data_IF_693300030215
#
_entry.id   IF_693300030215
#
_cell.length_a   1.000
_cell.length_b   1.000
_cell.length_c   1.000
_cell.angle_alpha   90.00
_cell.angle_beta   90.00
_cell.angle_gamma   90.00
#
_symmetry.space_group_name_H-M   'P 1'
#
loop_
_entity.id
_entity.type
_entity.pdbx_description
1 polymer ?
#
# COMPACT_ATOMS: atom_id res chain seq x y z
N UNK A 1 28.45 -28.79 -10.67
CA UNK A 1 26.93 -29.70 -11.03
C UNK A 1 27.53 -30.34 -12.34
N UNK A 2 27.38 -31.49 -12.24
CA UNK A 2 27.81 -31.60 -14.22
C UNK A 2 27.09 -31.61 -15.24
N UNK A 3 27.52 -31.53 -16.16
CA UNK A 3 26.63 -31.25 -17.62
C UNK A 3 26.34 -32.33 -18.40
N UNK A 4 25.75 -32.34 -18.93
CA UNK A 4 25.42 -33.92 -19.87
C UNK A 4 26.99 -34.46 -20.71
N UNK A 5 27.70 -33.06 -21.25
CA UNK A 5 28.51 -33.41 -21.77
C UNK A 5 30.10 -34.25 -20.90
N UNK A 6 29.77 -33.26 -19.41
CA UNK A 6 30.51 -34.22 -18.88
C UNK A 6 30.88 -35.23 -18.17
N UNK A 7 29.37 -35.86 -18.43
CA UNK A 7 29.19 -37.12 -18.33
C UNK A 7 29.63 -37.79 -19.98
N UNK A 8 29.26 -37.79 -20.73
CA UNK A 8 30.31 -38.56 -21.67
C UNK A 8 31.28 -38.71 -22.17
N UNK A 9 32.43 -37.63 -21.26
CA UNK A 9 33.41 -37.04 -21.66
C UNK A 9 34.46 -38.40 -20.34
N UNK A 10 33.56 -38.54 -19.19
CA UNK A 10 33.88 -39.41 -18.28
C UNK A 10 33.60 -40.29 -18.67
N UNK A 11 33.09 -41.16 -19.33
CA UNK A 11 33.13 -42.37 -19.62
C UNK A 11 33.61 -42.59 -20.92
N UNK A 12 34.35 -42.00 -21.57
CA UNK A 12 35.37 -41.78 -22.47
C UNK A 12 36.42 -42.13 -21.88
N UNK A 13 36.86 -41.19 -21.08
CA UNK A 13 37.97 -41.40 -20.59
C UNK A 13 38.05 -42.65 -19.54
N UNK A 14 37.09 -43.18 -18.96
CA UNK A 14 37.00 -44.19 -18.36
C UNK A 14 37.16 -45.70 -19.23
N UNK A 15 36.66 -45.35 -20.43
CA UNK A 15 37.08 -46.72 -21.33
C UNK A 15 38.68 -46.43 -21.68
N UNK A 16 39.15 -45.51 -22.13
CA UNK A 16 40.18 -45.20 -22.15
C UNK A 16 41.67 -45.86 -21.10
N UNK A 17 41.01 -46.61 -19.67
CA UNK A 17 41.81 -46.98 -18.98
C UNK A 17 42.04 -45.89 -17.81
N UNK A 18 41.92 -44.64 -17.96
CA UNK A 18 42.20 -43.43 -17.26
C UNK A 18 41.45 -44.05 -15.60
N UNK A 19 42.05 -43.58 -14.53
CA UNK A 19 41.46 -44.27 -13.39
C UNK A 19 40.56 -42.85 -12.75
N UNK A 20 39.51 -43.55 -11.66
CA UNK A 20 39.00 -42.34 -11.43
C UNK A 20 39.36 -41.40 -10.52
N UNK A 21 40.45 -41.13 -10.43
CA UNK A 21 41.00 -40.40 -9.28
C UNK A 21 41.74 -39.48 -10.52
N UNK A 22 42.08 -39.76 -11.23
CA UNK A 22 42.48 -38.60 -12.63
C UNK A 22 41.41 -37.98 -12.88
N UNK A 23 40.67 -38.73 -13.53
CA UNK A 23 39.69 -37.91 -14.00
C UNK A 23 38.70 -36.66 -13.29
N UNK A 24 38.85 -36.64 -11.83
CA UNK A 24 38.23 -36.44 -10.99
C UNK A 24 39.09 -34.93 -10.75
N UNK A 25 40.47 -35.48 -11.35
CA UNK A 25 41.73 -34.26 -10.71
C UNK A 25 41.12 -33.24 -12.14
N UNK A 26 41.50 -33.88 -13.60
CA UNK A 26 41.50 -33.52 -14.36
C UNK A 26 39.62 -32.56 -14.80
N UNK A 27 39.01 -32.66 -14.09
CA UNK A 27 37.58 -32.43 -13.92
C UNK A 27 36.96 -31.31 -12.94
N UNK A 28 38.45 -31.09 -12.00
CA UNK A 28 38.39 -30.42 -10.67
C UNK A 28 36.86 -31.09 -9.58
N UNK A 29 36.65 -31.82 -9.55
CA UNK A 29 35.63 -32.21 -9.02
C UNK A 29 36.12 -33.48 -8.15
N UNK A 30 35.24 -34.13 -6.77
CA UNK A 30 35.84 -35.08 -6.14
C UNK A 30 35.52 -36.40 -6.70
N UNK A 31 36.41 -37.48 -6.44
CA UNK A 31 36.00 -38.72 -6.76
C UNK A 31 35.13 -39.57 -6.73
N UNK A 32 34.19 -38.80 -5.43
CA UNK A 32 32.95 -39.26 -5.26
C UNK A 32 32.01 -39.10 -6.08
N UNK A 33 32.19 -38.07 -6.92
CA UNK A 33 31.21 -37.41 -7.63
C UNK A 33 31.05 -38.30 -8.93
N UNK A 34 32.73 -38.18 -9.57
CA UNK A 34 32.45 -39.47 -11.02
C UNK A 34 31.95 -40.58 -10.63
N UNK A 35 32.43 -41.49 -9.13
CA UNK A 35 31.90 -42.79 -8.90
C UNK A 35 30.07 -42.39 -9.07
N UNK A 36 29.35 -41.56 -8.50
CA UNK A 36 28.07 -41.33 -8.61
C UNK A 36 27.93 -41.29 -9.84
N UNK A 37 28.83 -40.47 -11.10
CA UNK A 37 28.14 -39.99 -12.06
C UNK A 37 28.34 -41.61 -12.85
N UNK A 38 29.14 -42.61 -12.84
CA UNK A 38 29.30 -43.71 -13.27
C UNK A 38 28.14 -44.72 -12.86
N UNK A 39 27.99 -45.10 -11.43
CA UNK A 39 26.55 -45.74 -11.18
C UNK A 39 25.36 -45.06 -11.73
N UNK A 40 25.17 -43.75 -11.79
CA UNK A 40 23.84 -43.54 -12.21
C UNK A 40 23.59 -44.02 -13.82
N UNK A 41 24.37 -44.41 -14.74
CA UNK A 41 24.37 -44.68 -15.89
C UNK A 41 24.27 -43.52 -16.41
N UNK A 42 23.64 -43.17 -17.80
CA UNK A 42 23.53 -42.44 -18.94
C UNK A 42 22.14 -41.72 -19.06
N UNK A 43 21.56 -41.88 -17.61
CA UNK A 43 19.82 -41.55 -17.14
C UNK A 43 20.29 -40.21 -16.69
N UNK A 44 20.24 -38.84 -16.61
CA UNK A 44 19.74 -37.39 -16.24
C UNK A 44 18.74 -37.96 -15.03
N UNK A 45 18.67 -38.11 -13.82
CA UNK A 45 17.91 -38.03 -13.27
C UNK A 45 16.95 -36.49 -13.29
N UNK A 46 15.76 -36.83 -14.08
CA UNK A 46 14.54 -36.01 -14.49
C UNK A 46 13.81 -36.49 -15.24
N UNK A 47 13.37 -37.87 -14.89
CA UNK A 47 11.80 -37.64 -15.51
C UNK A 47 10.81 -36.86 -14.21
N UNK A 48 11.53 -35.88 -14.42
CA UNK A 48 10.15 -35.06 -13.69
C UNK A 48 9.14 -35.44 -13.85
N UNK A 49 8.30 -36.33 -13.22
CA UNK A 49 7.37 -36.32 -13.00
C UNK A 49 6.41 -35.11 -12.95
N UNK A 50 5.39 -35.36 -14.16
CA UNK A 50 4.41 -34.05 -14.26
C UNK A 50 3.91 -33.23 -13.19
N UNK A 51 4.86 -32.55 -13.03
CA UNK A 51 4.26 -31.59 -11.77
C UNK A 51 3.36 -30.95 -12.53
N UNK A 52 2.70 -30.77 -13.67
CA UNK A 52 2.17 -29.24 -15.06
C UNK A 52 0.40 -30.24 -14.13
N UNK A 53 0.54 -31.57 -14.30
CA UNK A 53 -1.30 -31.87 -14.24
C UNK A 53 -1.40 -31.38 -13.22
N UNK A 54 -1.51 -31.38 -12.17
CA UNK A 54 -2.17 -30.82 -11.03
C UNK A 54 -2.28 -28.96 -11.36
N UNK A 55 -1.97 -28.09 -12.19
CA UNK A 55 -2.27 -26.59 -12.55
C UNK A 55 -3.01 -26.65 -13.51
N UNK A 56 -2.74 -27.65 -14.88
CA UNK A 56 -3.93 -27.77 -15.89
C UNK A 56 -4.94 -27.47 -16.01
N UNK A 57 -5.86 -27.81 -14.59
CA UNK A 57 -7.31 -27.28 -15.04
C UNK A 57 -7.72 -25.56 -14.71
N UNK A 58 -6.95 -25.37 -14.10
CA UNK A 58 -6.45 -23.59 -13.42
C UNK A 58 -5.86 -23.28 -14.58
N UNK A 59 -5.21 -23.53 -15.57
CA UNK A 59 -4.35 -22.57 -16.41
C UNK A 59 -5.84 -21.71 -16.98
N UNK A 60 -6.59 -22.14 -17.77
CA UNK A 60 -7.08 -21.00 -18.17
C UNK A 60 -8.32 -20.36 -17.71
N UNK A 61 -8.15 -20.33 -16.07
CA UNK A 61 -8.41 -19.16 -14.94
C UNK A 61 -7.41 -18.49 -14.98
N UNK A 62 -5.80 -19.05 -14.67
CA UNK A 62 -4.96 -18.05 -14.65
C UNK A 62 -4.45 -17.37 -15.72
N UNK A 63 -5.09 -17.73 -17.18
CA UNK A 63 -4.65 -17.08 -18.13
C UNK A 63 -5.72 -15.65 -18.57
N UNK A 64 -7.07 -15.77 -18.11
CA UNK A 64 -8.12 -14.89 -18.00
C UNK A 64 -7.91 -13.87 -16.86
N UNK A 65 -7.46 -13.91 -15.50
CA UNK A 65 -6.32 -13.25 -14.48
C UNK A 65 -5.57 -12.68 -15.17
N UNK A 66 -4.95 -13.01 -15.79
CA UNK A 66 -3.45 -12.21 -16.71
C UNK A 66 -4.36 -11.61 -18.10
N UNK A 67 -5.13 -11.86 -18.50
CA UNK A 67 -5.92 -11.07 -19.44
C UNK A 67 -6.30 -9.85 -18.93
N UNK A 68 -6.92 -9.89 -17.39
CA UNK A 68 -7.45 -9.27 -16.91
C UNK A 68 -6.60 -7.80 -15.99
N UNK A 69 -5.13 -8.14 -16.43
CA UNK A 69 -3.98 -7.57 -15.80
C UNK A 69 -4.01 -7.44 -14.62
N UNK A 70 -4.46 -8.90 -13.60
CA UNK A 70 -3.69 -9.39 -12.44
C UNK A 70 -2.51 -10.04 -12.94
N UNK A 71 -1.33 -9.82 -12.88
CA UNK A 71 0.46 -10.19 -12.99
C UNK A 71 0.61 -10.73 -11.82
N UNK A 72 0.41 -10.28 -10.82
CA UNK A 72 0.98 -10.96 -9.06
C UNK A 72 0.56 -11.97 -9.12
N UNK A 73 1.49 -12.98 -8.92
CA UNK A 73 1.79 -14.38 -9.43
C UNK A 73 1.10 -15.02 -7.70
N UNK A 74 1.34 -14.24 -6.65
CA UNK A 74 0.54 -14.62 -5.42
C UNK A 74 -0.89 -14.19 -5.23
N UNK A 75 -1.15 -13.23 -5.60
CA UNK A 75 -2.93 -13.04 -5.69
C UNK A 75 -3.39 -14.75 -6.77
N UNK A 76 -2.93 -14.25 -7.73
CA UNK A 76 -3.50 -15.43 -8.54
C UNK A 76 -3.23 -17.20 -8.17
N UNK A 77 -2.33 -17.08 -7.49
CA UNK A 77 -2.47 -18.29 -7.08
C UNK A 77 -3.19 -18.59 -5.58
N UNK A 78 -3.97 -17.71 -4.56
CA UNK A 78 -4.75 -17.44 -3.59
C UNK A 78 -5.90 -17.46 -4.72
N UNK A 79 -5.85 -17.13 -5.65
CA UNK A 79 -7.22 -17.01 -6.39
C UNK A 79 -7.87 -18.27 -6.75
N UNK A 80 -6.95 -19.05 -7.70
CA UNK A 80 -7.15 -20.60 -7.88
C UNK A 80 -7.04 -21.67 -6.77
N UNK A 81 -6.24 -21.38 -5.17
CA UNK A 81 -6.64 -22.08 -4.16
C UNK A 81 -7.97 -21.66 -3.69
N UNK A 82 -8.73 -20.63 -3.62
CA UNK A 82 -10.01 -20.58 -3.02
C UNK A 82 -11.10 -21.89 -4.19
N UNK A 83 -10.70 -21.87 -5.45
CA UNK A 83 -10.94 -22.63 -6.43
C UNK A 83 -10.67 -24.48 -6.19
N UNK A 84 -9.46 -24.30 -4.93
CA UNK A 84 -9.49 -25.90 -4.83
C UNK A 84 -7.90 -26.10 -5.59
N UNK A 85 -7.07 -25.53 -5.70
CA UNK A 85 -5.96 -25.37 -6.36
C UNK A 85 -5.19 -26.10 -4.66
N UNK A 86 -4.51 -27.64 -4.75
CA UNK A 86 -3.87 -27.96 -3.80
C UNK A 86 -2.23 -27.67 -3.79
N UNK A 87 -1.76 -27.28 -5.21
CA UNK A 87 -0.39 -27.26 -5.20
C UNK A 87 0.45 -26.26 -4.94
N UNK A 88 1.59 -26.25 -4.72
CA UNK A 88 2.99 -25.30 -4.37
C UNK A 88 2.33 -23.10 -5.74
N UNK A 89 2.94 -22.89 -4.83
CA UNK A 89 3.37 -21.40 -5.82
C UNK A 89 4.23 -21.14 -6.61
N UNK A 90 5.25 -22.28 -6.29
CA UNK A 90 6.64 -22.64 -7.41
C UNK A 90 5.79 -22.82 -8.94
N UNK A 91 4.87 -23.88 -8.63
CA UNK A 91 4.06 -24.59 -9.89
C UNK A 91 3.68 -23.00 -10.82
N UNK A 92 2.82 -22.15 -9.91
CA UNK A 92 2.44 -21.25 -10.71
C UNK A 92 2.64 -19.98 -11.39
N UNK A 93 4.16 -19.61 -10.22
CA UNK A 93 5.15 -18.64 -10.80
C UNK A 93 5.90 -19.15 -12.24
N UNK A 94 6.53 -20.29 -12.38
CA UNK A 94 7.08 -21.01 -13.12
C UNK A 94 6.21 -20.76 -14.54
N UNK A 95 4.81 -21.19 -14.15
CA UNK A 95 3.94 -21.19 -15.19
C UNK A 95 3.68 -19.65 -16.03
N UNK A 96 3.46 -18.62 -15.13
CA UNK A 96 3.52 -17.08 -15.29
C UNK A 96 4.71 -16.85 -15.93
N UNK A 97 5.75 -16.79 -15.52
CA UNK A 97 6.86 -16.53 -16.03
C UNK A 97 7.46 -16.38 -17.39
N UNK A 98 7.36 -17.12 -18.47
CA UNK A 98 7.00 -17.20 -19.81
C UNK A 98 6.23 -15.91 -20.22
N UNK A 99 5.18 -16.10 -19.95
CA UNK A 99 4.09 -15.15 -20.08
C UNK A 99 4.18 -13.68 -20.02
N UNK A 100 4.94 -13.28 -18.82
CA UNK A 100 5.89 -12.33 -18.55
C UNK A 100 6.38 -11.16 -19.54
N UNK A 101 6.91 -12.02 -20.49
CA UNK A 101 7.53 -11.50 -21.50
C UNK A 101 6.34 -10.91 -22.59
N UNK A 102 5.27 -11.52 -22.78
CA UNK A 102 4.53 -11.06 -23.45
C UNK A 102 3.47 -10.20 -23.31
N UNK A 103 3.75 -9.93 -21.91
CA UNK A 103 3.13 -8.59 -20.79
C UNK A 103 3.30 -7.35 -21.81
N UNK A 104 2.17 -6.73 -22.62
CA UNK A 104 2.36 -5.53 -23.23
C UNK A 104 2.95 -4.50 -22.62
N UNK A 105 4.26 -4.03 -23.09
CA UNK A 105 4.78 -2.45 -22.22
C UNK A 105 3.87 -1.64 -22.28
N UNK A 106 2.78 -1.79 -20.82
CA UNK A 106 2.10 -0.36 -21.38
C UNK A 106 2.92 0.73 -20.39
N UNK A 107 3.35 2.09 -21.68
CA UNK A 107 3.52 2.76 -21.88
C UNK A 107 2.87 3.50 -20.61
N UNK A 108 3.60 3.68 -19.73
CA UNK A 108 2.96 4.75 -18.57
C UNK A 108 2.46 6.05 -19.47
N UNK A 109 1.28 5.76 -19.54
CA UNK A 109 0.55 6.73 -20.06
C UNK A 109 0.20 7.59 -18.32
N UNK A 110 0.77 8.68 -18.59
CA UNK A 110 0.90 9.31 -17.45
C UNK A 110 -0.37 10.60 -17.53
N UNK A 111 -1.27 10.06 -16.80
CA UNK A 111 -2.31 10.91 -16.65
C UNK A 111 -2.77 12.13 -15.53
N UNK A 112 -2.66 13.19 -16.49
CA UNK A 112 -2.63 14.74 -15.91
C UNK A 112 -3.95 14.42 -15.34
N UNK A 113 -4.11 14.75 -14.20
CA UNK A 113 -5.50 15.08 -13.65
C UNK A 113 -5.46 17.03 -13.90
N UNK A 114 -7.04 17.62 -14.77
CA UNK A 114 -6.92 18.91 -14.93
C UNK A 114 -7.29 19.70 -13.19
N UNK A 115 -6.99 20.77 -12.90
CA UNK A 115 -6.44 21.88 -12.16
C UNK A 115 -8.06 21.53 -11.04
N UNK A 116 -8.29 21.33 -9.42
CA UNK A 116 -8.92 21.35 -8.87
C UNK A 116 -9.54 20.07 -9.08
N UNK A 117 -9.43 18.84 -10.12
CA UNK A 117 -10.40 17.64 -10.35
C UNK A 117 -9.63 16.77 -9.21
N UNK A 118 -8.82 16.85 -8.64
CA UNK A 118 -8.78 15.58 -7.73
C UNK A 118 -7.36 16.07 -6.30
N UNK A 119 -7.99 15.27 -5.25
CA UNK A 119 -6.95 15.07 -4.27
C UNK A 119 -6.84 13.44 -3.85
N UNK A 120 -5.40 13.27 -3.45
CA UNK A 120 -5.47 11.47 -3.50
C UNK A 120 -5.27 11.57 -1.47
N UNK A 121 -5.31 11.31 -0.89
CA UNK A 121 -5.15 10.79 0.55
C UNK A 121 -4.09 9.58 0.48
N UNK A 122 -2.89 9.17 1.29
CA UNK A 122 -1.92 8.26 1.69
C UNK A 122 -1.40 8.71 2.97
N UNK A 123 -0.91 7.53 3.41
CA UNK A 123 -0.79 7.17 4.58
C UNK A 123 0.70 6.36 4.60
N UNK A 124 1.60 6.84 6.35
CA UNK A 124 2.17 5.84 5.94
C UNK A 124 2.78 6.07 7.76
N UNK A 125 3.79 5.22 7.88
CA UNK A 125 4.35 5.04 9.49
C UNK A 125 6.15 4.80 9.47
N UNK A 126 6.37 5.05 10.21
CA UNK A 126 8.03 5.41 10.56
C UNK A 126 8.13 5.59 12.31
N UNK A 127 9.38 5.23 13.12
CA UNK A 127 9.67 5.32 14.28
C UNK A 127 10.33 6.71 14.53
N UNK A 128 10.57 7.46 15.44
CA UNK A 128 10.79 8.89 15.53
C UNK A 128 10.69 8.94 16.74
N UNK A 129 11.35 9.93 17.40
CA UNK A 129 11.83 10.11 18.87
C UNK A 129 10.32 11.40 19.19
N UNK A 130 9.56 11.07 20.30
CA UNK A 130 8.77 12.44 20.96
C UNK A 130 8.84 12.33 22.00
N UNK A 131 9.44 13.76 22.80
CA UNK A 131 9.56 13.76 24.33
C UNK A 131 10.55 12.49 24.87
N UNK A 132 11.78 12.40 23.99
CA UNK A 132 12.53 11.47 24.27
C UNK A 132 12.36 9.73 24.70
N UNK A 133 11.05 9.33 23.76
CA UNK A 133 10.54 7.72 23.61
C UNK A 133 10.90 7.74 22.81
N UNK A 134 11.16 6.78 21.75
CA UNK A 134 10.64 5.87 20.60
C UNK A 134 9.47 5.52 20.75
N UNK A 135 9.03 6.77 19.26
CA UNK A 135 7.30 6.23 19.14
C UNK A 135 7.06 5.77 17.50
N UNK A 136 6.03 5.52 17.43
CA UNK A 136 5.98 4.94 16.06
C UNK A 136 4.29 6.07 15.77
N UNK A 137 4.94 6.74 14.82
CA UNK A 137 4.62 7.71 14.50
C UNK A 137 3.84 7.41 12.94
N UNK A 138 2.20 7.08 12.31
CA UNK A 138 1.89 7.62 11.54
C UNK A 138 1.34 9.20 10.81
N UNK A 139 1.67 9.49 9.28
CA UNK A 139 1.51 10.33 8.85
C UNK A 139 0.80 10.16 7.96
N UNK A 140 -0.23 11.34 7.39
CA UNK A 140 -1.33 11.28 6.30
C UNK A 140 -0.19 12.41 5.35
N UNK A 141 -0.63 12.00 3.92
CA UNK A 141 -0.11 12.92 2.93
C UNK A 141 -1.13 12.91 2.07
N UNK A 142 -1.78 14.41 1.95
CA UNK A 142 -2.97 14.81 1.05
C UNK A 142 -2.51 15.43 -0.23
N UNK A 143 -2.45 14.50 -1.28
CA UNK A 143 -1.54 15.57 -2.40
C UNK A 143 -2.90 16.11 -3.70
N UNK A 144 -2.57 16.92 -4.28
CA UNK A 144 -3.39 17.95 -5.36
C UNK A 144 -2.69 17.54 -6.64
N UNK A 145 -4.13 16.32 -7.41
CA UNK A 145 -3.25 15.71 -8.50
C UNK A 145 -2.63 16.20 -9.70
N UNK A 146 -2.62 17.76 -10.11
CA UNK A 146 -2.39 18.68 -10.96
C UNK A 146 -1.14 19.33 -10.46
N UNK A 147 -1.53 19.85 -9.46
CA UNK A 147 0.31 20.67 -9.37
C UNK A 147 1.32 20.09 -8.12
N UNK A 148 0.72 18.71 -7.73
CA UNK A 148 1.73 17.50 -6.50
C UNK A 148 2.01 18.65 -5.48
N UNK A 149 1.37 19.83 -5.30
CA UNK A 149 1.41 20.03 -3.81
C UNK A 149 0.64 19.46 -2.67
N UNK A 150 1.10 19.17 -1.33
CA UNK A 150 0.84 18.17 -0.77
C UNK A 150 0.25 18.53 0.50
N UNK A 151 -0.47 18.26 1.76
CA UNK A 151 -0.01 18.94 2.82
C UNK A 151 0.07 17.40 3.69
N UNK A 152 0.73 17.01 4.83
CA UNK A 152 1.09 15.66 5.78
C UNK A 152 0.89 16.48 6.98
N UNK A 153 -0.01 15.56 7.83
CA UNK A 153 0.41 15.54 9.69
C UNK A 153 0.54 14.31 10.18
N UNK A 154 0.98 14.24 11.09
CA UNK A 154 1.07 12.91 11.92
C UNK A 154 0.33 13.02 13.31
N UNK A 155 0.13 11.64 13.52
CA UNK A 155 -0.63 11.49 14.41
C UNK A 155 -0.02 10.07 15.21
N UNK A 156 -0.59 9.70 16.51
CA UNK A 156 -0.25 8.42 17.03
C UNK A 156 -1.25 7.29 17.01
N UNK A 157 -2.23 7.31 16.04
CA UNK A 157 -3.03 6.13 15.92
C UNK A 157 -3.50 6.42 14.28
N UNK A 158 -3.81 4.86 13.84
CA UNK A 158 -4.49 5.28 12.62
C UNK A 158 -6.31 5.09 12.66
N UNK A 159 -6.72 5.67 12.56
CA UNK A 159 -7.88 5.33 12.73
C UNK A 159 -8.98 6.60 11.46
N UNK A 160 -10.02 6.49 11.68
CA UNK A 160 -10.88 7.19 10.94
C UNK A 160 -11.08 8.57 10.90
N UNK A 161 -11.46 9.09 12.29
CA UNK A 161 -11.33 10.52 12.87
C UNK A 161 -9.46 11.22 12.27
N UNK A 162 -8.46 10.46 13.21
CA UNK A 162 -7.43 11.20 12.65
C UNK A 162 -7.17 11.40 10.64
N UNK A 163 -7.63 10.22 10.18
CA UNK A 163 -8.28 10.64 8.21
C UNK A 163 -8.83 11.64 8.37
N UNK A 164 -10.07 11.48 8.64
CA UNK A 164 -10.66 12.75 8.58
C UNK A 164 -9.80 14.40 8.73
N UNK A 165 -9.31 14.47 10.16
CA UNK A 165 -8.70 15.09 10.37
C UNK A 165 -7.52 15.88 9.17
N UNK A 166 -6.97 15.08 8.61
CA UNK A 166 -5.70 15.00 7.42
C UNK A 166 -5.97 15.80 6.65
N UNK A 167 -7.74 15.40 6.21
CA UNK A 167 -8.86 15.71 5.30
C UNK A 167 -9.09 17.66 5.23
N UNK A 168 -9.42 17.60 6.36
CA UNK A 168 -9.77 18.57 6.83
C UNK A 168 -8.72 19.89 7.17
N UNK A 169 -7.63 19.10 7.74
CA UNK A 169 -6.20 20.33 7.49
C UNK A 169 -6.29 20.33 6.31
N UNK A 170 -5.82 19.21 5.20
CA UNK A 170 -5.13 19.96 3.91
C UNK A 170 -6.28 20.64 3.48
N UNK A 171 -7.26 20.60 3.40
CA UNK A 171 -8.28 21.93 2.12
C UNK A 171 -8.13 22.88 3.07
N UNK A 172 -8.06 22.76 4.17
CA UNK A 172 -7.73 24.56 4.73
C UNK A 172 -6.47 25.21 4.34
N UNK A 173 -4.94 23.84 4.19
CA UNK A 173 -3.96 24.38 3.53
C UNK A 173 -3.90 25.03 2.33
N UNK A 174 -5.00 24.18 1.63
CA UNK A 174 -5.14 24.92 -0.11
C UNK A 174 -5.78 25.79 -0.23
N UNK A 175 -6.40 26.39 0.92
CA UNK A 175 -7.67 27.09 0.72
C UNK A 175 -9.33 26.61 -0.03
N UNK A 176 -9.10 25.50 -0.20
CA UNK A 176 -10.61 24.83 -1.15
C UNK A 176 -10.29 23.32 -1.15
N UNK A 177 -11.28 22.56 -1.99
CA UNK A 177 -11.24 21.69 -1.88
C UNK A 177 -11.22 21.25 -3.10
N UNK A 178 -11.43 19.80 -3.73
CA UNK A 178 -11.26 19.54 -4.83
C UNK A 178 -12.54 18.70 -5.12
N UNK A 179 -13.11 18.40 -6.48
CA UNK A 179 -14.12 17.24 -6.73
C UNK A 179 -14.13 16.31 -6.49
N UNK A 180 -12.62 15.30 -6.63
CA UNK A 180 -12.99 14.38 -6.48
C UNK A 180 -11.76 13.81 -4.68
N UNK A 181 -11.80 13.14 -4.01
CA UNK A 181 -10.98 12.46 -3.27
C UNK A 181 -10.53 11.40 -3.36
N UNK A 182 -9.59 10.70 -3.75
CA UNK A 182 -9.20 9.33 -4.07
C UNK A 182 -8.32 9.00 -2.61
N UNK A 183 -8.86 7.70 -2.69
CA UNK A 183 -8.24 6.96 -0.98
C UNK A 183 -7.78 5.40 -1.62
N UNK A 184 -6.44 4.97 -1.12
CA UNK A 184 -6.65 3.52 -1.07
C UNK A 184 -7.87 2.94 0.28
N UNK A 185 -7.79 1.58 -0.28
CA UNK A 185 -9.16 1.00 0.22
C UNK A 185 -8.57 0.67 2.01
N UNK A 186 -8.40 1.77 3.05
CA UNK A 186 -8.62 1.74 4.19
C UNK A 186 -9.67 1.47 5.38
N UNK A 187 -9.33 0.06 5.38
CA UNK A 187 -11.05 -0.56 6.57
C UNK A 187 -11.31 0.46 7.18
N UNK A 188 -11.25 1.83 7.64
CA UNK A 188 -11.26 2.93 8.02
C UNK A 188 -12.43 3.94 7.75
N UNK A 189 -12.08 3.76 6.04
CA UNK A 189 -12.66 4.79 5.29
C UNK A 189 -13.83 3.83 3.96
N UNK A 190 -13.00 2.49 4.13
CA UNK A 190 -14.07 1.97 3.18
C UNK A 190 -14.48 0.36 3.64
N UNK A 191 -15.56 0.44 3.57
CA UNK A 191 -16.49 -1.08 4.71
C UNK A 191 -16.34 -2.58 3.73
N UNK A 192 -16.68 -1.83 2.47
CA UNK A 192 -16.25 -2.96 1.36
C UNK A 192 -16.16 -2.35 -0.57
N UNK A 193 -15.10 -3.10 -0.72
CA UNK A 193 -14.85 -3.32 -2.12
C UNK A 193 -14.15 -4.56 -2.98
N UNK A 194 -15.25 -5.06 -3.11
CA UNK A 194 -14.97 -6.57 -4.27
C UNK A 194 -14.62 -5.96 -5.86
N UNK A 195 -13.60 -6.67 -6.47
CA UNK A 195 -13.53 -6.53 -7.87
C UNK A 195 -15.29 -6.69 -8.43
N UNK A 196 -15.65 -5.84 -9.39
CA UNK A 196 -17.11 -5.86 -9.99
C UNK A 196 -18.38 -5.07 -9.39
N UNK A 197 -18.08 -5.13 -7.65
CA UNK A 197 -19.15 -4.62 -6.83
C UNK A 197 -18.78 -2.80 -6.67
N UNK A 198 -20.06 -2.11 -6.13
CA UNK A 198 -20.12 -1.42 -5.74
C UNK A 198 -19.22 -0.68 -4.65
N UNK A 199 -18.67 0.17 -4.65
CA UNK A 199 -17.48 0.50 -3.68
C UNK A 199 -18.52 0.84 -2.06
N UNK A 200 -18.85 0.48 -1.32
CA UNK A 200 -19.67 0.64 0.18
C UNK A 200 -17.91 1.44 1.11
N UNK A 201 -18.55 3.09 1.10
CA UNK A 201 -17.73 3.83 1.95
C UNK A 201 -18.19 3.92 3.50
N UNK A 202 -17.47 4.19 4.57
CA UNK A 202 -17.88 4.48 5.89
C UNK A 202 -19.34 6.02 5.97
N UNK A 203 -20.32 5.51 6.27
CA UNK A 203 -21.24 6.99 6.32
C UNK A 203 -20.32 8.27 6.73
N UNK A 204 -19.83 8.46 7.70
CA UNK A 204 -19.52 9.62 8.20
C UNK A 204 -18.23 10.22 7.08
N UNK A 205 -17.56 9.50 6.80
CA UNK A 205 -17.07 9.94 5.35
C UNK A 205 -17.26 10.00 4.24
N UNK A 206 -18.51 9.42 4.08
CA UNK A 206 -19.80 10.25 3.17
C UNK A 206 -20.21 11.64 3.95
N UNK A 207 -19.94 11.80 4.56
CA UNK A 207 -20.76 12.86 5.65
C UNK A 207 -19.49 13.82 5.60
N UNK A 208 -18.46 13.74 5.64
CA UNK A 208 -17.11 14.74 5.06
C UNK A 208 -17.17 14.73 3.74
N UNK A 209 -17.52 14.03 3.11
CA UNK A 209 -17.37 14.13 1.67
C UNK A 209 -18.20 15.17 1.44
N UNK A 210 -19.71 14.71 1.47
CA UNK A 210 -20.46 15.62 1.50
C UNK A 210 -20.57 17.13 1.92
N UNK A 211 -20.06 17.23 3.03
CA UNK A 211 -19.72 18.51 3.17
C UNK A 211 -18.90 19.34 2.41
N UNK A 212 -17.76 19.14 2.40
CA UNK A 212 -16.66 19.41 1.64
C UNK A 212 -17.09 19.64 -0.32
N UNK A 213 -18.54 19.13 -0.50
CA UNK A 213 -18.59 19.06 -2.09
C UNK A 213 -17.53 18.00 -2.73
N UNK A 214 -17.05 17.04 -1.95
CA UNK A 214 -16.32 16.34 -2.41
C UNK A 214 -16.54 14.55 -3.01
N UNK A 215 -16.64 14.07 -4.30
CA UNK A 215 -17.05 12.82 -4.73
C UNK A 215 -15.46 11.67 -3.85
N UNK A 216 -16.38 10.97 -3.16
CA UNK A 216 -15.04 9.93 -2.67
C UNK A 216 -15.07 8.88 -3.82
N UNK A 217 -13.56 8.51 -3.84
CA UNK A 217 -13.03 7.48 -5.06
C UNK A 217 -12.03 6.62 -4.23
N UNK A 218 -12.24 5.15 -4.37
CA UNK A 218 -11.47 4.37 -4.22
C UNK A 218 -10.52 3.72 -5.22
N UNK A 219 -9.67 3.46 -4.99
CA UNK A 219 -8.43 3.10 -6.04
C UNK A 219 -9.04 1.34 -5.94
N UNK A 220 -8.87 1.08 -7.30
CA UNK A 220 -9.40 -0.40 -7.79
C UNK A 220 -8.85 -1.44 -6.94
N UNK A 221 -8.97 -2.20 -6.59
CA UNK A 221 -8.28 -3.72 -6.03
C UNK A 221 -7.27 -3.96 -7.35
N UNK A 222 -5.67 -4.41 -6.45
CA UNK A 222 -5.27 -5.07 -7.46
C UNK A 222 -4.63 -4.34 -8.30
N UNK A 223 -5.19 -3.10 -8.69
CA UNK A 223 -4.25 -2.20 -9.71
C UNK A 223 -3.86 -0.81 -8.66
N UNK A 224 -2.15 -1.26 -8.56
CA UNK A 224 -1.23 -0.68 -8.07
C UNK A 224 -0.43 0.60 -8.49
N UNK A 225 -0.72 0.92 -9.91
CA UNK A 225 -0.55 1.57 -10.77
C UNK A 225 -1.66 2.88 -10.68
N UNK A 226 -2.87 3.21 -10.06
CA UNK A 226 -3.59 4.06 -9.78
C UNK A 226 -2.86 5.08 -8.65
N UNK A 227 -2.26 4.43 -8.40
CA UNK A 227 -1.06 5.29 -6.76
C UNK A 227 -0.01 5.56 -7.09
N UNK A 228 0.45 5.52 -8.38
CA UNK A 228 1.81 6.00 -8.40
C UNK A 228 2.18 7.62 -8.26
N UNK A 229 1.29 8.36 -7.93
CA UNK A 229 1.29 9.43 -7.99
C UNK A 229 1.90 9.78 -5.99
N UNK A 230 1.48 8.87 -5.68
CA UNK A 230 1.24 9.16 -3.68
C UNK A 230 2.17 8.42 -2.74
N UNK A 231 2.49 7.22 -3.55
CA UNK A 231 3.90 5.77 -2.90
C UNK A 231 5.09 6.94 -2.58
N UNK A 232 5.25 8.31 -3.81
CA UNK A 232 6.46 8.57 -3.92
C UNK A 232 6.35 10.19 -2.80
N UNK A 233 5.42 10.56 -2.54
CA UNK A 233 4.93 11.68 -1.47
C UNK A 233 5.22 11.34 -0.38
N UNK A 234 4.85 9.81 0.31
CA UNK A 234 4.95 9.19 1.40
C UNK A 234 6.29 8.97 1.56
N UNK A 235 7.16 8.56 0.48
CA UNK A 235 8.21 8.32 0.19
C UNK A 235 9.15 9.24 0.39
N UNK A 236 8.86 10.49 -0.33
CA UNK A 236 9.47 11.85 -0.28
C UNK A 236 9.10 12.61 1.27
N UNK A 237 8.47 12.10 2.09
CA UNK A 237 8.13 12.37 3.56
C UNK A 237 9.70 11.69 4.25
N UNK A 238 9.36 10.79 4.20
CA UNK A 238 10.52 10.00 4.79
C UNK A 238 11.66 10.16 4.73
N UNK A 239 12.74 10.45 3.45
CA UNK A 239 13.44 10.31 2.88
C UNK A 239 14.07 12.03 2.96
N UNK A 240 13.31 12.76 3.23
CA UNK A 240 13.36 14.26 2.96
C UNK A 240 13.02 15.19 4.48
N UNK A 241 11.93 14.63 4.79
CA UNK A 241 11.89 15.54 6.33
C UNK A 241 12.04 14.44 7.48
N UNK A 242 11.81 13.18 7.60
CA UNK A 242 11.68 12.52 9.20
C UNK A 242 13.80 12.04 8.83
N UNK A 243 14.09 11.70 7.83
CA UNK A 243 15.50 11.62 7.75
C UNK A 243 16.43 12.92 8.42
N UNK A 244 15.94 13.65 7.93
CA UNK A 244 15.95 15.44 8.73
C UNK A 244 15.95 15.79 10.05
N UNK A 245 14.60 15.48 10.54
CA UNK A 245 14.07 15.55 11.72
C UNK A 245 13.50 14.59 12.69
N UNK A 246 14.71 14.06 13.45
CA UNK A 246 14.64 12.89 14.21
C UNK A 246 14.36 12.60 15.79
N UNK A 247 14.22 13.64 16.46
CA UNK A 247 13.85 14.13 17.38
C UNK A 247 12.68 15.57 17.85
N UNK A 248 11.71 15.16 17.96
CA UNK A 248 10.35 16.24 18.25
C UNK A 248 10.04 16.37 19.80
N UNK A 249 9.90 17.46 20.22
CA UNK A 249 9.43 17.85 22.12
C UNK A 249 8.34 16.95 22.49
N UNK A 250 7.31 16.79 21.26
CA UNK A 250 5.89 16.65 21.48
C UNK A 250 5.17 16.39 20.09
N UNK A 251 4.19 16.03 20.18
CA UNK A 251 3.47 16.06 18.74
C UNK A 251 2.61 16.99 18.12
N UNK A 252 2.51 18.11 18.60
CA UNK A 252 2.38 19.92 18.55
C UNK A 252 3.84 20.14 18.00
N UNK A 253 4.94 20.12 18.69
CA UNK A 253 6.14 20.29 18.01
C UNK A 253 5.91 19.38 16.47
N UNK A 254 6.57 18.51 15.96
CA UNK A 254 6.24 17.92 15.03
C UNK A 254 5.88 18.03 13.99
N UNK A 255 4.07 18.02 13.96
CA UNK A 255 3.40 19.02 13.33
C UNK A 255 3.66 20.23 13.21
N UNK A 256 4.19 21.06 14.15
CA UNK A 256 4.37 22.61 13.56
C UNK A 256 5.57 22.86 12.84
N UNK A 257 6.58 21.79 13.08
CA UNK A 257 7.60 21.79 12.18
C UNK A 257 7.45 21.04 11.15
N UNK A 258 6.71 20.23 10.73
CA UNK A 258 6.25 19.11 9.31
C UNK A 258 5.70 21.05 8.48
N UNK A 259 4.40 21.52 9.55
CA UNK A 259 3.51 22.53 9.03
C UNK A 259 4.82 23.78 8.11
N UNK A 260 5.77 24.17 9.18
CA UNK A 260 6.41 25.16 8.10
C UNK A 260 7.90 24.54 7.48
N UNK A 261 8.00 23.31 7.34
CA UNK A 261 8.95 22.58 6.04
C UNK A 261 7.96 22.61 5.16
N UNK A 262 6.62 22.30 5.31
CA UNK A 262 5.75 22.21 3.71
C UNK A 262 5.61 23.93 2.95
N UNK A 263 5.50 24.61 3.85
CA UNK A 263 5.82 25.88 3.60
C UNK A 263 7.27 26.35 2.90
N UNK A 264 8.02 26.18 3.39
CA UNK A 264 9.45 26.36 2.87
C UNK A 264 10.00 25.88 2.23
N UNK A 265 9.82 24.51 2.10
CA UNK A 265 11.17 23.44 1.43
C UNK A 265 10.32 23.31 0.25
N UNK A 266 9.28 22.35 0.89
CA UNK A 266 7.79 21.23 0.05
C UNK A 266 7.11 22.34 -1.03
N UNK A 267 6.73 23.43 -0.83
CA UNK A 267 5.98 24.08 -1.77
C UNK A 267 7.39 25.18 -3.01
N UNK A 268 8.03 25.32 -2.61
CA UNK A 268 9.32 25.98 -3.22
C UNK A 268 10.05 24.77 -3.88
N UNK A 269 9.79 23.49 -3.85
CA UNK A 269 10.57 23.09 -4.64
C UNK A 269 9.88 22.31 -6.31
N UNK A 270 11.37 22.27 -6.94
CA UNK A 270 11.48 22.05 -8.55
C UNK A 270 10.76 20.77 -8.46
N UNK A 271 9.38 20.51 -8.88
CA UNK A 271 8.61 19.12 -9.03
C UNK A 271 9.53 18.34 -10.14
N UNK A 272 10.11 16.75 -9.56
CA UNK A 272 10.94 16.61 -10.69
C UNK A 272 10.27 16.00 -12.06
N UNK A 273 8.72 15.37 -11.82
CA UNK A 273 8.10 15.20 -13.24
C UNK A 273 7.76 16.43 -13.69
N UNK A 274 6.98 17.74 -13.39
CA UNK A 274 6.19 18.53 -13.70
C UNK A 274 7.35 19.49 -14.24
N UNK A 275 8.53 19.66 -13.64
CA UNK A 275 9.78 20.49 -14.04
C UNK A 275 9.22 22.40 -13.41
N UNK A 276 8.29 22.43 -12.91
CA UNK A 276 8.07 23.94 -12.49
C UNK A 276 7.89 23.62 -10.57
N UNK A 277 8.36 25.10 -10.16
CA UNK A 277 7.92 25.45 -8.95
C UNK A 277 6.51 25.30 -8.20
N UNK A 278 6.45 23.93 -7.39
CA UNK A 278 5.32 23.62 -6.87
C UNK A 278 4.33 24.81 -6.44
N UNK A 279 4.45 25.78 -6.03
CA UNK A 279 3.90 27.20 -5.50
C UNK A 279 3.44 28.47 -6.24
N UNK A 280 4.23 28.09 -7.59
CA UNK A 280 3.82 29.17 -8.49
C UNK A 280 2.97 28.38 -9.75
N UNK A 281 3.09 26.88 -9.65
CA UNK A 281 1.81 26.01 -10.55
C UNK A 281 0.86 26.03 -9.59
N UNK A 282 0.73 25.69 -8.23
CA UNK A 282 -0.56 26.22 -7.44
C UNK A 282 -1.17 27.10 -7.64
N UNK A 283 -0.90 29.08 -7.53
CA UNK A 283 -1.59 29.83 -8.08
C UNK A 283 -2.38 29.30 -9.32
N UNK A 284 -2.38 28.37 -10.18
CA UNK A 284 -2.58 28.35 -11.81
C UNK A 284 -3.92 27.16 -11.23
N UNK A 285 -3.81 26.41 -10.04
CA UNK A 285 -4.65 25.11 -9.89
C UNK A 285 -5.85 25.87 -8.71
N UNK A 286 -5.11 26.67 -8.04
CA UNK A 286 -6.44 27.78 -6.54
C UNK A 286 -7.75 27.92 -7.15
N UNK A 287 -7.36 28.96 -8.12
CA UNK A 287 -9.12 29.40 -9.03
C UNK A 287 -9.68 28.03 -9.12
N UNK A 288 -9.87 27.06 -9.33
CA UNK A 288 -10.22 25.85 -9.50
C UNK A 288 -10.79 25.45 -8.87
N UNK A 289 -9.93 25.20 -7.16
CA UNK A 289 -10.65 24.94 -6.15
C UNK A 289 -12.06 25.30 -5.37
N UNK A 290 -12.73 24.15 -4.59
CA UNK A 290 -13.94 25.01 -4.46
C UNK A 290 -13.71 25.62 -3.23
N UNK A 291 -14.55 26.42 -2.86
CA UNK A 291 -15.12 27.37 -1.96
C UNK A 291 -14.82 26.32 -0.65
N UNK A 292 -14.57 26.28 0.56
CA UNK A 292 -14.42 25.82 2.15
C UNK A 292 -16.15 26.11 2.40
N UNK A 293 -16.49 25.44 3.31
CA UNK A 293 -17.71 26.01 4.21
C UNK A 293 -17.02 26.85 5.25
N UNK A 294 -17.97 27.50 6.18
CA UNK A 294 -17.77 28.76 6.81
C UNK A 294 -16.99 27.60 7.94
N UNK A 295 -17.90 27.12 8.19
CA UNK A 295 -17.48 25.58 9.48
C UNK A 295 -16.87 24.19 9.06
N UNK A 296 -15.65 23.88 9.16
CA UNK A 296 -14.81 22.96 9.49
C UNK A 296 -15.91 22.09 9.64
N UNK A 297 -15.66 20.82 9.06
CA UNK A 297 -16.19 19.65 9.45
C UNK A 297 -15.82 18.82 10.94
N UNK A 298 -17.02 18.37 12.06
CA UNK A 298 -16.10 18.19 13.16
C UNK A 298 -15.74 16.73 13.46
N UNK A 299 -14.50 16.49 13.23
CA UNK A 299 -13.66 15.41 13.47
C UNK A 299 -13.13 14.59 14.67
N UNK A 300 -13.71 15.34 15.81
CA UNK A 300 -14.24 14.82 17.30
C UNK A 300 -14.79 13.21 17.38
N UNK A 301 -14.01 12.33 18.15
CA UNK A 301 -14.52 10.85 18.29
C UNK A 301 -16.24 11.05 18.58
N UNK A 302 -16.93 10.42 18.24
CA UNK A 302 -18.44 10.15 18.91
C UNK A 302 -18.71 8.93 18.98
N UNK A 303 -18.71 8.55 20.17
CA UNK A 303 -18.82 7.36 21.40
C UNK A 303 -20.53 7.64 21.79
N UNK A 304 -21.03 6.74 21.38
CA UNK A 304 -22.68 5.87 21.93
C UNK A 304 -22.60 5.18 23.29
N UNK A 305 -22.39 5.64 24.05
CA UNK A 305 -21.88 4.53 25.28
C UNK A 305 -23.47 4.11 25.41
N UNK A 306 -23.30 2.65 25.70
CA UNK A 306 -24.88 1.96 25.87
C UNK A 306 -24.55 1.85 27.53
N UNK A 307 -25.96 2.65 28.04
CA UNK A 307 -25.99 2.61 29.55
C UNK A 307 -26.18 1.81 30.29
N UNK A 308 -25.98 0.80 30.85
CA UNK A 308 -25.41 -0.45 31.67
C UNK A 308 -27.04 -0.27 32.75
N UNK A 309 -27.43 -1.14 32.87
CA UNK A 309 -27.93 -1.84 33.87
C UNK A 309 -28.08 -0.70 35.75
N UNK A 310 -26.90 -0.49 35.99
CA UNK A 310 -27.22 0.15 37.13
C UNK A 310 -27.50 1.70 36.62
N UNK A 311 -27.27 2.26 35.43
CA UNK A 311 -27.38 3.99 34.87
C UNK A 311 -26.50 4.24 34.76
N UNK A 312 -25.00 3.52 34.53
CA UNK A 312 -23.71 4.21 34.09
C UNK A 312 -23.45 3.81 32.70
N UNK A 313 -22.93 5.10 32.27
CA UNK A 313 -22.20 4.93 30.98
C UNK A 313 -20.74 4.46 31.02
N UNK A 314 -20.26 3.43 30.21
CA UNK A 314 -18.59 3.43 29.79
C UNK A 314 -18.40 3.96 29.02
N UNK A 315 -17.49 5.05 29.08
CA UNK A 315 -17.08 5.53 27.42
C UNK A 315 -15.21 5.43 27.92
N UNK A 316 -14.33 5.99 27.37
CA UNK A 316 -12.82 6.03 27.02
C UNK A 316 -12.91 7.53 28.09
N UNK A 317 -13.91 8.60 28.44
CA UNK A 317 -14.37 9.30 29.24
C UNK A 317 -14.52 8.64 30.74
N UNK A 318 -14.06 9.88 31.76
CA UNK A 318 -15.08 9.22 33.10
C UNK A 318 -16.41 8.53 33.03
N UNK A 319 -16.64 7.50 33.76
CA UNK A 319 -18.16 6.97 33.88
C UNK A 319 -19.12 8.10 34.34
N UNK A 320 -20.41 8.53 33.52
CA UNK A 320 -21.07 9.60 33.73
C UNK A 320 -22.33 8.93 34.31
N UNK A 321 -22.89 9.26 35.43
CA UNK A 321 -24.34 8.61 35.49
C UNK A 321 -25.12 9.01 34.21
N UNK A 322 -25.88 8.23 34.03
CA UNK A 322 -26.99 9.20 32.95
C UNK A 322 -28.50 8.57 33.41
N UNK A 323 -29.06 9.36 32.62
CA UNK A 323 -30.94 9.37 33.15
C UNK A 323 -31.64 8.04 32.97
N UNK A 324 -32.56 7.87 33.60
CA UNK A 324 -33.01 6.25 33.99
C UNK A 324 -33.53 5.80 32.51
N UNK A 325 -33.93 6.80 31.88
CA UNK A 325 -35.00 6.16 30.06
C UNK A 325 -33.62 5.85 29.55
N UNK A 326 -32.46 5.80 29.53
CA UNK A 326 -31.83 5.24 28.70
C UNK A 326 -30.52 3.98 28.90
N UNK A 327 -31.66 3.21 30.14
CA UNK A 327 -30.93 1.94 30.63
C UNK A 327 -31.30 1.49 29.52
N UNK A 328 -30.09 0.16 28.74
CA UNK A 328 -30.22 -0.63 27.57
C UNK A 328 -29.93 0.30 26.18
N UNK A 329 -30.19 1.68 26.27
CA UNK A 329 -30.23 2.25 24.95
C UNK A 329 -28.49 2.80 24.63
N UNK A 330 -28.30 3.15 23.43
CA UNK A 330 -27.15 3.84 23.23
C UNK A 330 -27.46 5.39 23.29
N UNK A 331 -26.36 6.02 24.33
CA UNK A 331 -26.51 7.49 24.78
C UNK A 331 -25.62 8.45 23.48
N UNK A 332 -26.87 10.02 23.26
CA UNK A 332 -26.54 10.37 22.17
C UNK A 332 -25.03 11.67 22.65
N UNK A 333 -24.49 11.34 23.08
CA UNK A 333 -24.03 12.36 24.05
C UNK A 333 -22.16 11.93 23.03
N UNK A 334 -21.52 13.26 22.56
CA UNK A 334 -20.31 13.35 22.23
C UNK A 334 -19.13 13.75 23.39
N UNK A 335 -18.16 12.68 23.28
CA UNK A 335 -17.25 12.67 24.26
C UNK A 335 -16.07 13.87 23.52
N UNK A 336 -15.81 15.13 24.03
CA UNK A 336 -14.81 15.38 23.75
C UNK A 336 -13.35 14.80 23.83
N UNK A 337 -12.48 15.35 22.42
CA UNK A 337 -11.72 14.38 22.31
C UNK A 337 -10.75 15.30 23.30
N UNK A 338 -9.87 14.24 23.65
CA UNK A 338 -8.37 14.52 24.44
C UNK A 338 -7.44 15.17 23.59
N UNK A 339 -8.27 16.82 23.59
CA UNK A 339 -6.64 17.41 23.17
C UNK A 339 -5.61 17.10 23.81
N UNK A 340 -4.54 16.70 22.23
CA UNK A 340 -2.88 16.77 23.02
C UNK A 340 -3.01 17.76 22.33
#
# INVERSE_FOLDING_TARGET
MLKKRDFIMIQDLIRQGISQKDVAAQLGVHRKTIQRALQRGNTPKGVWSKRGEALDPFKPQIDGLLSNGVWNGVVIWREIQARGYTGCYTSVKEYIRPKRVLRPGRATVRFETPPGRQAQLDWGELWTVIGGLETRVYFSAVTLGYVRRFHAFAFDRLDAEHMYESVVRAFTYFGGSTRELLIDNPKALVLTHRVGDTVVFHPRFLDLCAHYGVSPRACKPYRARTKGKDERMVGYLKHHFFVRYRQFESWAHLNQQLEAWLQSEADARIHGTVKEVVAERFAREAPYLQVLPRLGFDTRYYERPVVSWDGMSRSAAPVIASPMPYVGRRCPFASPSRGN
#
